data_IF_982326190704
#
_entry.id   IF_982326190704
#
_cell.length_a   1.000
_cell.length_b   1.000
_cell.length_c   1.000
_cell.angle_alpha   90.00
_cell.angle_beta   90.00
_cell.angle_gamma   90.00
#
_symmetry.space_group_name_H-M   'P 1'
#
loop_
_entity.id
_entity.type
_entity.pdbx_description
1 polymer ?
#
# COMPACT_ATOMS: atom_id res chain seq x y z
N UNK A 1 -7.94 4.34 -7.53
CA UNK A 1 -7.71 3.33 -8.16
C UNK A 1 -7.27 2.16 -7.68
N UNK A 2 -7.68 1.41 -7.64
CA UNK A 2 -7.62 -0.36 -7.11
C UNK A 2 -5.87 -0.98 -7.42
N UNK A 3 -5.54 -1.25 -6.28
CA UNK A 3 -3.98 -2.29 -6.31
C UNK A 3 -4.20 -3.40 -7.35
N UNK A 4 -3.57 -3.67 -8.26
CA UNK A 4 -3.24 -4.55 -9.19
C UNK A 4 -2.67 -5.58 -8.62
N UNK A 5 -2.19 -5.97 -7.70
CA UNK A 5 -1.47 -7.34 -7.08
C UNK A 5 -1.73 -7.10 -5.67
N UNK A 6 -1.80 -8.28 -4.49
CA UNK A 6 -1.83 -8.54 -3.20
C UNK A 6 -0.68 -7.93 -2.94
N UNK A 7 0.58 -8.34 -3.73
CA UNK A 7 1.67 -7.19 -2.85
C UNK A 7 1.57 -5.85 -2.92
N UNK A 8 0.80 -5.19 -3.97
CA UNK A 8 0.49 -3.52 -4.10
C UNK A 8 -0.45 -3.48 -2.64
N UNK A 9 -1.14 -3.95 -2.71
CA UNK A 9 -2.36 -3.63 -1.63
C UNK A 9 -1.87 -3.72 -0.65
N UNK A 10 -1.06 -5.04 0.12
CA UNK A 10 -0.11 -4.72 1.21
C UNK A 10 0.76 -3.91 1.82
N UNK A 11 1.38 -3.48 0.95
CA UNK A 11 2.27 -2.50 0.72
C UNK A 11 1.54 -0.80 0.92
N UNK A 12 0.40 -0.93 0.39
CA UNK A 12 -0.61 0.30 0.50
C UNK A 12 -0.91 0.17 2.27
N UNK A 13 -1.70 -0.53 2.30
CA UNK A 13 -1.56 -0.79 3.66
C UNK A 13 -1.14 -0.34 4.84
N UNK A 14 0.22 -1.05 4.46
CA UNK A 14 1.52 -0.61 5.31
C UNK A 14 1.86 0.98 5.61
N UNK A 15 2.33 1.48 4.16
CA UNK A 15 2.31 2.65 3.64
C UNK A 15 1.69 3.90 4.85
N UNK A 16 -0.03 3.41 4.38
CA UNK A 16 -1.03 3.99 4.94
C UNK A 16 -0.81 4.06 6.46
N UNK A 17 -0.73 3.25 7.21
CA UNK A 17 -0.59 3.18 8.85
C UNK A 17 0.55 3.95 9.05
N UNK A 18 1.69 4.11 8.39
CA UNK A 18 2.95 5.22 8.29
C UNK A 18 2.62 6.17 8.01
N UNK A 19 1.98 6.93 7.40
CA UNK A 19 1.06 8.25 6.97
C UNK A 19 0.30 8.36 8.19
N UNK A 20 -0.52 7.66 8.55
CA UNK A 20 -1.49 7.92 9.69
C UNK A 20 -0.55 7.65 11.22
N UNK A 21 0.57 7.44 11.57
CA UNK A 21 2.02 7.75 11.98
C UNK A 21 1.50 6.47 13.32
N UNK A 22 0.98 5.27 12.56
CA UNK A 22 0.54 4.27 13.55
C UNK A 22 1.83 3.01 13.36
N UNK A 23 2.76 3.49 12.17
CA UNK A 23 3.71 2.66 12.04
C UNK A 23 4.63 3.70 11.64
N UNK A 24 6.28 3.54 11.99
CA UNK A 24 6.99 4.18 11.47
C UNK A 24 7.75 4.50 10.52
N UNK A 25 8.12 5.32 9.55
CA UNK A 25 8.16 5.31 8.47
C UNK A 25 9.55 4.69 8.04
N UNK A 26 10.41 4.09 9.32
CA UNK A 26 11.72 3.06 9.14
C UNK A 26 11.77 2.26 8.86
N UNK A 27 10.37 1.59 9.42
CA UNK A 27 9.83 0.19 8.84
C UNK A 27 9.69 -0.35 8.18
N UNK A 28 9.43 0.66 7.02
CA UNK A 28 8.38 0.55 5.15
C UNK A 28 10.00 0.10 4.86
N UNK A 29 9.51 -0.96 4.12
CA UNK A 29 10.38 -1.05 2.46
C UNK A 29 9.63 -1.57 1.76
N UNK A 30 10.66 -1.70 0.22
CA UNK A 30 10.28 -1.50 -0.89
C UNK A 30 9.25 -0.30 -1.22
N UNK A 31 8.14 -0.84 -1.99
CA UNK A 31 7.53 0.03 -3.13
C UNK A 31 6.44 0.88 -1.73
N UNK A 32 6.17 0.09 -0.31
CA UNK A 32 5.70 0.89 0.85
C UNK A 32 6.35 2.08 1.33
N UNK A 33 7.64 2.04 1.10
CA UNK A 33 7.89 3.19 1.36
C UNK A 33 8.23 4.56 0.55
N UNK A 34 7.78 3.98 -0.86
CA UNK A 34 7.66 4.78 -2.28
C UNK A 34 6.15 5.50 -2.35
N UNK A 35 5.34 4.64 -2.00
CA UNK A 35 3.90 4.97 -1.81
C UNK A 35 3.76 5.88 -1.03
N UNK A 36 4.25 5.62 0.65
CA UNK A 36 4.15 6.45 1.78
C UNK A 36 4.26 8.08 0.75
N UNK A 37 5.77 8.28 0.30
CA UNK A 37 6.30 9.49 0.19
C UNK A 37 5.84 10.03 -1.04
N UNK A 38 5.46 9.14 -1.97
CA UNK A 38 4.58 9.74 -3.07
C UNK A 38 2.83 9.53 -3.41
N UNK A 39 2.36 8.82 -2.86
CA UNK A 39 1.05 8.90 -2.63
C UNK A 39 -0.09 9.56 -1.18
N UNK A 40 -0.90 10.22 -1.21
CA UNK A 40 -1.71 10.92 -0.14
C UNK A 40 -2.37 9.55 0.34
N UNK A 41 -3.13 10.05 1.91
CA UNK A 41 -4.12 8.78 2.27
C UNK A 41 -4.82 8.11 1.92
N UNK A 42 -5.48 9.18 1.23
CA UNK A 42 -6.63 8.61 0.49
C UNK A 42 -6.39 7.76 -0.19
N UNK A 43 -5.49 8.16 -1.45
CA UNK A 43 -5.21 7.20 -2.18
C UNK A 43 -4.29 6.14 -1.74
N UNK A 44 -3.72 5.93 -0.82
CA UNK A 44 -3.48 4.67 -0.10
C UNK A 44 -4.24 4.04 0.51
N UNK A 45 -5.65 4.48 0.71
CA UNK A 45 -6.44 3.91 1.17
C UNK A 45 -7.36 3.08 -0.01
N UNK A 46 -7.57 3.53 -0.70
CA UNK A 46 -7.62 2.97 -2.11
C UNK A 46 -7.19 1.79 -2.64
N UNK A 47 -5.94 1.91 -2.71
CA UNK A 47 -5.10 0.87 -2.92
C UNK A 47 -4.99 -0.24 -1.97
N UNK A 48 -5.33 -0.23 -0.53
CA UNK A 48 -5.38 -1.22 0.14
C UNK A 48 -7.19 -1.62 0.65
N UNK A 49 -7.77 -1.38 0.24
CA UNK A 49 -8.62 -1.27 0.60
C UNK A 49 -9.87 -2.17 -0.82
N UNK A 50 -9.27 -2.57 -1.93
CA UNK A 50 -9.86 -3.59 -2.57
C UNK A 50 -9.76 -4.75 -2.59
N UNK A 51 -10.38 -5.68 -3.37
CA UNK A 51 -11.20 -7.23 -3.57
C UNK A 51 -9.93 -7.94 -3.28
N UNK A 52 -9.10 -8.76 -2.31
CA UNK A 52 -8.19 -9.51 -2.29
C UNK A 52 -8.52 -11.05 -3.32
N UNK A 53 -9.57 -11.44 -3.59
CA UNK A 53 -10.32 -12.03 -4.23
C UNK A 53 -9.95 -12.14 -6.07
N UNK A 54 -8.95 -13.31 -6.24
CA UNK A 54 -8.39 -13.23 -8.12
C UNK A 54 -7.41 -11.97 -8.17
N UNK A 55 -6.97 -11.15 -7.72
CA UNK A 55 -5.31 -11.09 -8.11
C UNK A 55 -4.63 -11.47 -8.11
N UNK A 56 -3.14 -11.64 -9.02
CA UNK A 56 -2.30 -12.04 -8.95
C UNK A 56 -1.46 -11.76 -7.28
N UNK A 57 -0.61 -12.37 -7.00
CA UNK A 57 0.13 -12.42 -6.03
C UNK A 57 1.30 -11.15 -6.15
N UNK A 58 2.00 -11.16 -7.37
CA UNK A 58 2.88 -9.90 -7.88
C UNK A 58 2.37 -9.71 -9.24
N UNK A 59 2.03 -8.66 -9.41
CA UNK A 59 1.87 -8.10 -11.31
C UNK A 59 3.35 -8.16 -11.73
N UNK A 60 4.13 -8.82 -12.80
CA UNK A 60 4.83 -8.68 -13.53
C UNK A 60 5.25 -7.69 -14.50
#
# INVERSE_FOLDING_TARGET
MPAKSKAQQKAAGAALAAKRGEMKKSELKGASKEMEKSMTEKELREFATGKHKGKPDHVK
#
